data_IF_232618979569
#
_entry.id   IF_232618979569
#
_cell.length_a   1.000
_cell.length_b   1.000
_cell.length_c   1.000
_cell.angle_alpha   90.00
_cell.angle_beta   90.00
_cell.angle_gamma   90.00
#
_symmetry.space_group_name_H-M   'P 1'
#
loop_
_entity.id
_entity.type
_entity.pdbx_description
1 polymer ?
#
# COMPACT_ATOMS: atom_id res chain seq x y z
N UNK A 1 -10.63 -21.61 11.68
CA UNK A 1 -9.98 -20.64 11.97
C UNK A 1 -8.46 -20.77 12.07
N UNK A 2 -7.65 -20.30 12.70
CA UNK A 2 -6.36 -21.01 12.93
C UNK A 2 -5.67 -21.19 14.17
N UNK A 3 -6.99 -21.06 15.46
CA UNK A 3 -6.75 -21.42 16.44
C UNK A 3 -7.40 -22.94 16.29
N UNK A 4 -8.71 -23.06 15.44
CA UNK A 4 -9.15 -24.39 15.50
C UNK A 4 -8.53 -25.71 14.43
N UNK A 5 -7.29 -25.14 14.03
CA UNK A 5 -6.29 -25.96 13.83
C UNK A 5 -5.35 -26.43 14.21
N UNK A 6 -4.82 -25.84 15.93
CA UNK A 6 -4.14 -25.92 16.73
C UNK A 6 -3.01 -24.98 16.31
N UNK A 7 -3.23 -23.79 15.52
CA UNK A 7 -2.11 -22.96 15.02
C UNK A 7 -2.55 -21.63 16.07
N UNK A 8 -0.90 -21.03 16.53
CA UNK A 8 -1.10 -20.17 17.03
C UNK A 8 -1.87 -18.13 16.08
N UNK A 9 -2.78 -17.76 16.33
CA UNK A 9 -3.20 -16.54 15.45
C UNK A 9 -2.36 -15.52 15.90
N UNK A 10 -1.56 -16.03 17.15
CA UNK A 10 -0.60 -14.21 17.63
C UNK A 10 0.45 -14.36 16.36
N UNK A 11 1.22 -15.19 15.88
CA UNK A 11 1.92 -15.91 15.03
C UNK A 11 1.61 -15.40 13.69
N UNK A 12 0.35 -14.98 13.12
CA UNK A 12 0.05 -14.64 11.85
C UNK A 12 0.31 -13.27 11.56
N UNK A 13 1.04 -12.67 10.25
CA UNK A 13 1.36 -11.52 9.99
C UNK A 13 0.15 -10.95 8.87
N UNK A 14 -0.31 -10.21 9.03
CA UNK A 14 -0.98 -9.28 8.05
C UNK A 14 0.19 -8.15 7.07
N UNK A 15 0.13 -9.28 5.77
CA UNK A 15 0.70 -7.80 4.84
C UNK A 15 0.21 -7.61 3.66
N UNK A 16 0.29 -6.01 3.83
CA UNK A 16 -0.48 -5.25 2.59
C UNK A 16 0.09 -4.93 1.27
N UNK A 17 -0.67 -5.52 0.36
CA UNK A 17 -0.26 -5.10 -1.16
C UNK A 17 -0.79 -3.92 -1.57
N UNK A 18 0.06 -2.99 -1.56
CA UNK A 18 -0.86 -1.47 -1.75
C UNK A 18 -0.79 -1.62 -3.68
N UNK A 19 -1.99 -2.01 -4.05
CA UNK A 19 -2.05 -1.05 -5.56
C UNK A 19 -2.07 -0.17 -5.82
N UNK A 20 -1.14 0.32 -6.08
CA UNK A 20 -0.74 1.61 -6.67
C UNK A 20 -1.34 2.66 -7.80
N UNK A 21 -2.31 3.82 -7.36
CA UNK A 21 -2.51 4.44 -8.72
C UNK A 21 -2.27 6.25 -8.12
N UNK A 22 -1.47 6.78 -8.93
CA UNK A 22 -0.96 8.37 -8.47
C UNK A 22 -1.98 9.17 -8.86
N UNK A 23 -2.82 10.40 -8.36
CA UNK A 23 -3.55 11.25 -9.13
C UNK A 23 -2.88 12.44 -8.59
N UNK A 24 -2.60 13.67 -9.63
CA UNK A 24 -2.13 15.32 -9.55
C UNK A 24 -3.02 15.59 -8.63
N UNK A 25 -4.46 15.24 -8.55
CA UNK A 25 -5.55 16.05 -7.64
C UNK A 25 -6.26 15.20 -6.43
N UNK A 26 -6.64 15.41 -5.83
CA UNK A 26 -7.29 14.55 -4.63
C UNK A 26 -8.66 13.90 -5.42
N UNK A 27 -9.12 12.77 -4.72
CA UNK A 27 -10.08 12.02 -5.23
C UNK A 27 -10.93 12.41 -4.07
N UNK A 28 -12.43 11.64 -4.49
CA UNK A 28 -13.35 12.16 -3.11
C UNK A 28 -13.36 10.55 -1.87
N UNK A 29 -14.50 10.49 -1.16
CA UNK A 29 -13.43 9.42 -0.48
C UNK A 29 -14.05 8.37 -0.66
N UNK A 30 -14.95 8.04 -0.91
CA UNK A 30 -15.50 6.90 -1.88
C UNK A 30 -14.58 6.19 -3.15
N UNK A 31 -12.90 6.41 -2.92
CA UNK A 31 -12.15 5.92 -4.02
C UNK A 31 -11.12 4.58 -2.84
N UNK A 32 -11.00 3.49 -4.43
CA UNK A 32 -9.66 2.92 -3.65
C UNK A 32 -8.83 2.98 -3.09
N UNK A 33 -8.51 1.80 -1.46
CA UNK A 33 -6.99 2.24 -0.89
C UNK A 33 -6.16 2.70 -1.99
N UNK A 34 -5.14 3.18 -1.77
CA UNK A 34 -3.57 3.47 -2.69
C UNK A 34 -4.21 3.57 -3.91
N UNK A 35 -5.02 4.55 -4.01
CA UNK A 35 -5.43 5.62 -5.54
C UNK A 35 -5.62 6.98 -4.92
N UNK A 36 -4.86 7.51 -5.56
CA UNK A 36 -5.45 9.01 -5.12
C UNK A 36 -3.97 10.03 -5.42
N UNK A 37 -3.71 11.00 -4.80
CA UNK A 37 -2.54 11.87 -4.09
C UNK A 37 -1.82 11.12 -3.37
N UNK A 38 -0.42 11.33 -2.92
CA UNK A 38 0.48 10.63 -2.13
C UNK A 38 0.39 10.85 -0.67
N UNK A 39 -0.41 12.32 -0.61
CA UNK A 39 -1.21 12.56 0.51
C UNK A 39 -2.18 11.65 1.22
N UNK A 40 -2.74 11.55 0.30
CA UNK A 40 -3.81 10.40 0.67
C UNK A 40 -3.72 9.18 0.62
N UNK A 41 -2.72 8.57 -0.03
CA UNK A 41 -2.23 7.71 0.13
C UNK A 41 -1.38 7.44 1.33
N UNK A 42 -1.03 8.32 2.14
CA UNK A 42 -0.42 8.42 3.23
C UNK A 42 -1.22 8.57 3.97
N UNK A 43 -2.69 8.82 4.37
CA UNK A 43 -3.81 8.45 5.45
C UNK A 43 -3.88 7.18 4.99
N UNK A 44 -3.69 6.10 3.73
CA UNK A 44 -4.59 4.73 3.94
C UNK A 44 -2.57 4.19 4.27
N UNK A 45 -1.24 4.47 4.13
CA UNK A 45 -0.77 4.31 5.03
C UNK A 45 -0.90 4.04 6.80
N UNK A 46 -0.99 5.40 7.13
CA UNK A 46 -1.76 5.59 8.25
C UNK A 46 -2.67 4.15 8.90
N UNK A 47 -3.46 4.48 8.17
CA UNK A 47 -4.60 3.12 8.34
C UNK A 47 -3.95 1.97 8.42
N UNK A 48 -3.57 1.44 7.66
CA UNK A 48 -2.75 0.30 7.52
C UNK A 48 -2.09 0.08 8.91
N UNK A 49 -1.40 0.80 9.03
CA UNK A 49 -0.31 1.03 10.52
C UNK A 49 -1.29 0.75 11.74
N UNK A 50 -2.34 1.13 12.17
CA UNK A 50 -3.90 1.58 12.61
C UNK A 50 -4.17 0.27 13.18
N UNK A 51 -4.03 -0.55 12.21
CA UNK A 51 -4.75 -1.79 12.25
C UNK A 51 -4.01 -2.89 12.73
N UNK A 52 -2.91 -2.34 12.63
CA UNK A 52 -1.58 -3.47 13.19
C UNK A 52 -1.57 -4.47 11.88
N UNK A 53 -1.09 -3.95 10.52
CA UNK A 53 -0.35 -4.69 9.64
C UNK A 53 1.02 -4.89 9.86
N UNK A 54 1.49 -6.01 9.30
CA UNK A 54 2.91 -6.11 10.00
C UNK A 54 3.78 -5.90 8.87
N UNK A 55 3.55 -5.61 7.50
CA UNK A 55 4.07 -5.11 6.69
C UNK A 55 3.31 -4.67 5.20
N UNK A 56 3.59 -3.04 4.43
CA UNK A 56 3.36 -3.00 3.42
C UNK A 56 3.91 -3.00 2.33
N UNK A 57 3.63 -3.41 1.24
CA UNK A 57 4.82 -2.76 0.13
C UNK A 57 4.04 -2.01 -1.09
N UNK A 58 4.69 -1.52 -1.85
CA UNK A 58 3.93 -1.41 -3.06
C UNK A 58 4.32 -1.75 -4.44
N UNK A 59 3.16 -1.87 -4.95
CA UNK A 59 3.12 -2.66 -6.39
C UNK A 59 2.50 -1.83 -7.48
N UNK A 60 3.70 -1.09 -8.21
CA UNK A 60 3.60 -0.29 -8.97
C UNK A 60 2.97 -0.72 -10.64
N UNK A 61 2.50 -2.16 -10.20
CA UNK A 61 2.44 -2.78 -11.77
C UNK A 61 1.67 -2.44 -12.86
N UNK A 62 0.26 -1.85 -12.58
CA UNK A 62 -0.81 -1.08 -13.11
C UNK A 62 -0.71 0.23 -13.17
N UNK A 63 0.36 1.19 -12.58
CA UNK A 63 0.16 2.95 -12.30
C UNK A 63 0.40 3.06 -13.70
N UNK A 64 0.42 3.94 -14.80
CA UNK A 64 0.51 4.55 -15.81
C UNK A 64 1.70 4.99 -16.00
N UNK A 65 2.00 5.81 -14.59
CA UNK A 65 2.99 7.03 -14.76
C UNK A 65 4.18 6.58 -14.41
N UNK A 66 4.77 5.14 -14.60
CA UNK A 66 6.09 4.71 -14.99
C UNK A 66 5.56 3.32 -15.82
N UNK A 67 6.24 3.02 -16.59
CA UNK A 67 5.87 1.89 -17.82
C UNK A 67 7.83 1.75 -18.42
N UNK A 68 8.64 1.72 -17.11
CA UNK A 68 10.06 0.90 -17.21
C UNK A 68 10.75 1.33 -16.13
N UNK A 69 11.89 -0.16 -16.50
CA UNK A 69 12.55 -0.31 -15.42
C UNK A 69 13.02 0.81 -14.63
N UNK A 70 13.60 2.08 -15.03
CA UNK A 70 14.36 3.11 -14.24
C UNK A 70 12.82 3.93 -13.79
N UNK A 71 11.97 4.23 -14.71
CA UNK A 71 11.12 4.39 -14.13
C UNK A 71 10.47 3.91 -12.25
N UNK A 72 10.08 2.68 -12.63
CA UNK A 72 9.87 1.59 -11.12
C UNK A 72 10.64 1.89 -10.37
N UNK A 73 11.87 1.82 -10.64
CA UNK A 73 13.33 2.20 -9.22
C UNK A 73 12.81 3.20 -8.91
N UNK A 74 12.75 4.51 -9.74
CA UNK A 74 12.54 5.78 -9.16
C UNK A 74 11.38 6.32 -8.35
N UNK A 75 10.13 5.89 -8.82
CA UNK A 75 9.45 5.49 -7.83
C UNK A 75 9.36 5.09 -6.65
N UNK A 76 9.82 3.73 -6.75
CA UNK A 76 9.86 3.07 -5.83
C UNK A 76 11.07 3.56 -4.49
N UNK A 77 11.49 4.25 -4.91
CA UNK A 77 12.86 5.10 -4.00
C UNK A 77 11.75 6.42 -3.75
N UNK A 78 10.42 6.82 -4.07
CA UNK A 78 10.01 7.76 -3.69
C UNK A 78 8.96 7.26 -2.60
N UNK A 79 8.35 5.87 -2.92
CA UNK A 79 7.32 5.34 -1.98
C UNK A 79 8.06 5.03 -0.85
N UNK A 80 9.32 4.49 -0.84
CA UNK A 80 10.05 3.73 0.18
C UNK A 80 10.19 5.40 1.64
N UNK A 81 10.10 6.89 0.79
CA UNK A 81 9.87 7.46 2.16
C UNK A 81 8.48 7.63 2.73
N UNK A 82 7.68 7.20 2.35
CA UNK A 82 5.86 7.02 2.79
C UNK A 82 5.95 5.70 4.09
N UNK A 83 6.86 4.95 3.50
CA UNK A 83 6.47 3.26 4.64
C UNK A 83 7.85 3.39 6.03
#
# INVERSE_FOLDING_TARGET
MAKDAGRDPSSLEMVVRANLEITDKPLAKERFIFTGTLDQIKEDIAGCRQIGAHELFFDPTFYSGAQSLNQWLALMEQLRKLV
#
